data_IF_403473476050
#
_entry.id   IF_403473476050
#
_cell.length_a   1.000
_cell.length_b   1.000
_cell.length_c   1.000
_cell.angle_alpha   90.00
_cell.angle_beta   90.00
_cell.angle_gamma   90.00
#
_symmetry.space_group_name_H-M   'P 1'
#
loop_
_entity.id
_entity.type
_entity.pdbx_description
1 polymer ?
#
# COMPACT_ATOMS: atom_id res chain seq x y z
N UNK A 1 -25.50 9.90 -6.46
CA UNK A 1 -25.29 8.39 -5.63
C UNK A 1 -23.93 8.81 -4.16
N UNK A 2 -23.72 8.44 -3.09
CA UNK A 2 -23.29 8.67 -2.41
C UNK A 2 -22.38 7.40 -2.16
N UNK A 3 -21.28 7.31 -2.55
CA UNK A 3 -20.41 6.21 -2.53
C UNK A 3 -20.17 5.63 -1.16
N UNK A 4 -20.39 4.36 -1.26
CA UNK A 4 -20.16 4.08 0.29
C UNK A 4 -18.81 3.46 0.50
N UNK A 5 -18.53 3.63 1.77
CA UNK A 5 -16.91 3.27 2.00
C UNK A 5 -16.59 2.07 1.22
N UNK A 6 -15.24 1.69 0.79
CA UNK A 6 -14.80 0.86 -0.18
C UNK A 6 -15.53 0.35 -1.42
N UNK A 7 -16.06 1.16 -1.90
CA UNK A 7 -16.99 1.57 -3.28
C UNK A 7 -15.69 2.19 -4.66
N UNK A 8 -15.10 3.08 -4.18
CA UNK A 8 -14.35 3.68 -4.34
C UNK A 8 -13.09 2.37 -5.14
N UNK A 9 -12.46 2.34 -3.45
CA UNK A 9 -11.43 1.24 -3.53
C UNK A 9 -11.54 0.25 -4.26
N UNK A 10 -13.12 -0.69 -4.56
CA UNK A 10 -13.69 -1.69 -5.47
C UNK A 10 -13.11 -1.38 -6.96
N UNK A 11 -13.67 0.10 -6.96
CA UNK A 11 -13.97 0.38 -8.64
C UNK A 11 -12.60 0.75 -9.00
N UNK A 12 -11.60 0.84 -8.32
CA UNK A 12 -10.14 1.39 -8.42
C UNK A 12 -9.31 0.26 -9.08
N UNK A 13 -9.96 -0.63 -7.90
CA UNK A 13 -9.03 -2.29 -8.01
C UNK A 13 -9.77 -3.29 -9.29
N UNK A 14 -10.78 -2.87 -10.50
CA UNK A 14 -11.84 -3.93 -10.87
C UNK A 14 -10.77 -2.68 -12.02
N UNK A 15 -10.68 -1.05 -12.34
CA UNK A 15 -10.18 -0.53 -13.37
C UNK A 15 -8.79 -1.40 -13.20
N UNK A 16 -7.78 -1.17 -12.10
CA UNK A 16 -6.74 -1.66 -11.89
C UNK A 16 -6.20 -2.93 -12.57
N UNK A 17 -7.05 -4.20 -12.09
CA UNK A 17 -6.96 -5.24 -12.92
C UNK A 17 -7.34 -5.64 -14.15
N UNK A 18 -7.53 -4.47 -15.14
CA UNK A 18 -7.49 -4.48 -16.71
C UNK A 18 -6.40 -3.97 -16.95
N UNK A 19 -5.79 -2.74 -16.20
CA UNK A 19 -4.76 -1.62 -16.95
C UNK A 19 -3.45 -2.29 -16.78
N UNK A 20 -3.50 -3.04 -15.65
CA UNK A 20 -1.64 -3.16 -15.32
C UNK A 20 -1.19 -4.27 -16.12
N UNK A 21 0.13 -4.33 -15.81
CA UNK A 21 1.29 -5.67 -15.97
C UNK A 21 0.68 -6.72 -15.09
N UNK A 22 0.69 -6.23 -13.89
CA UNK A 22 0.42 -6.65 -12.30
C UNK A 22 0.25 -8.41 -12.55
N UNK A 23 0.63 -9.07 -11.73
CA UNK A 23 -0.33 -10.32 -11.37
C UNK A 23 -1.81 -9.85 -10.53
N UNK A 24 -2.55 -10.11 -10.90
CA UNK A 24 -3.90 -9.84 -10.15
C UNK A 24 -4.43 -11.02 -9.92
N UNK A 25 -5.20 -11.53 -8.97
CA UNK A 25 -5.87 -12.95 -8.21
C UNK A 25 -6.73 -12.12 -7.44
N UNK A 26 -8.42 -12.34 -7.50
CA UNK A 26 -9.10 -12.26 -6.72
C UNK A 26 -10.09 -13.43 -6.39
N UNK A 27 -10.26 -13.01 -4.98
CA UNK A 27 -11.44 -13.63 -3.81
C UNK A 27 -12.32 -13.26 -3.57
N UNK A 28 -13.64 -13.31 -4.37
CA UNK A 28 -15.11 -12.92 -3.80
C UNK A 28 -15.81 -13.89 -2.73
N UNK A 29 -15.98 -13.47 -1.90
CA UNK A 29 -17.20 -13.55 -0.62
C UNK A 29 -18.41 -13.15 -0.94
N UNK A 30 -19.28 -13.82 0.01
CA UNK A 30 -20.46 -13.02 0.12
C UNK A 30 -20.46 -11.53 1.46
N UNK A 31 -19.62 -11.20 1.88
CA UNK A 31 -19.31 -10.22 2.90
C UNK A 31 -18.12 -9.46 2.18
N UNK A 32 -17.31 -9.62 1.24
CA UNK A 32 -16.31 -8.71 0.60
C UNK A 32 -15.66 -9.64 -0.18
N UNK A 33 -13.81 -8.82 -0.68
CA UNK A 33 -13.31 -9.58 -1.40
C UNK A 33 -12.22 -9.33 -1.01
N UNK A 34 -11.33 -10.11 -1.44
CA UNK A 34 -9.23 -10.26 -1.41
C UNK A 34 -8.40 -10.07 -2.83
N UNK A 35 -7.81 -9.15 -3.17
CA UNK A 35 -7.60 -8.99 -4.40
C UNK A 35 -5.78 -9.32 -3.31
N UNK A 36 -5.19 -10.38 -4.59
CA UNK A 36 -3.36 -10.49 -4.19
C UNK A 36 -3.16 -9.80 -5.19
N UNK A 37 -2.08 -8.79 -5.30
CA UNK A 37 -1.42 -7.74 -6.68
C UNK A 37 0.15 -8.18 -6.45
N UNK A 38 0.89 -8.35 -7.45
CA UNK A 38 2.63 -8.43 -7.60
C UNK A 38 2.84 -8.33 -8.88
N UNK A 39 4.39 -7.47 -8.10
CA UNK A 39 5.37 -7.42 -9.86
C UNK A 39 6.50 -8.22 -9.40
N UNK A 40 7.72 -7.93 -9.71
CA UNK A 40 8.94 -8.46 -9.92
C UNK A 40 9.69 -8.60 -8.28
N UNK A 41 9.04 -7.39 -7.79
CA UNK A 41 10.30 -7.06 -6.31
C UNK A 41 9.26 -6.66 -5.39
N UNK A 42 7.88 -6.78 -5.96
CA UNK A 42 6.79 -6.34 -4.66
C UNK A 42 5.46 -7.58 -4.64
N UNK A 43 4.65 -7.83 -3.79
CA UNK A 43 3.02 -7.86 -3.38
C UNK A 43 2.66 -7.31 -2.75
N UNK A 44 0.63 -7.08 -2.74
CA UNK A 44 0.24 -6.47 -1.90
C UNK A 44 -0.70 -7.47 -2.01
N UNK A 45 -1.93 -7.59 -0.90
CA UNK A 45 -2.99 -8.36 -0.40
C UNK A 45 -3.59 -7.39 -0.05
N UNK A 46 -4.91 -6.65 -0.32
CA UNK A 46 -5.96 -5.93 -0.03
C UNK A 46 -7.14 -6.64 -0.21
N UNK A 47 -8.15 -6.37 0.73
CA UNK A 47 -9.17 -6.44 1.94
C UNK A 47 -10.19 -5.63 1.71
N UNK A 48 -11.14 -6.24 0.92
CA UNK A 48 -12.22 -5.05 0.91
C UNK A 48 -13.75 -5.10 1.66
N UNK A 49 -13.93 -5.15 2.82
CA UNK A 49 -15.30 -6.02 3.89
C UNK A 49 -15.92 -4.39 3.92
N UNK A 50 -16.61 -3.85 3.05
CA UNK A 50 -17.40 -2.44 3.07
C UNK A 50 -18.01 -2.09 4.41
N UNK A 51 -18.48 -3.39 5.19
CA UNK A 51 -19.09 -3.26 6.82
C UNK A 51 -18.36 -3.60 7.87
N UNK A 52 -16.82 -4.13 7.42
CA UNK A 52 -16.11 -4.37 8.80
C UNK A 52 -14.55 -3.88 8.68
N UNK A 53 -14.13 -3.98 7.28
CA UNK A 53 -12.65 -3.89 7.20
C UNK A 53 -12.28 -3.43 5.93
N UNK A 54 -11.31 -2.57 5.54
CA UNK A 54 -10.56 -2.26 4.85
C UNK A 54 -9.49 -2.13 5.17
N UNK A 55 -8.24 -2.94 4.57
CA UNK A 55 -6.83 -2.82 4.80
C UNK A 55 -6.12 -3.27 3.05
N UNK A 56 -4.62 -3.32 3.11
CA UNK A 56 -3.71 -3.36 2.11
C UNK A 56 -2.50 -3.70 3.28
N UNK A 57 -1.87 -5.32 2.79
CA UNK A 57 -0.95 -5.18 3.31
C UNK A 57 0.36 -5.36 2.14
N UNK A 58 1.28 -4.47 2.02
CA UNK A 58 2.49 -4.12 1.07
C UNK A 58 3.50 -4.66 1.66
N UNK A 59 4.85 -5.45 0.57
CA UNK A 59 5.85 -6.34 0.89
C UNK A 59 6.85 -5.85 -0.27
N UNK A 60 7.79 -4.67 -0.38
CA UNK A 60 8.38 -5.19 -1.56
C UNK A 60 9.66 -5.98 -0.62
N UNK A 61 10.85 -6.44 -1.95
CA UNK A 61 11.81 -7.15 -1.48
C UNK A 61 12.95 -6.83 -2.44
N UNK A 62 14.54 -6.84 -2.32
CA UNK A 62 15.56 -6.56 -2.76
C UNK A 62 15.51 -7.82 -3.73
N UNK A 63 15.45 -7.78 -4.61
CA UNK A 63 16.13 -9.19 -5.65
C UNK A 63 17.43 -9.27 -5.58
N UNK A 64 18.38 -8.66 -5.36
CA UNK A 64 19.91 -9.10 -5.28
C UNK A 64 20.19 -9.49 -3.70
N UNK A 65 19.33 -9.62 -2.61
CA UNK A 65 19.94 -9.53 -1.19
C UNK A 65 18.43 -10.08 -0.36
N UNK A 66 17.45 -10.11 -1.01
CA UNK A 66 16.14 -10.91 -0.84
C UNK A 66 15.45 -10.58 0.93
N UNK A 67 16.47 -8.98 0.81
CA UNK A 67 15.50 -8.07 1.87
C UNK A 67 14.63 -7.68 1.83
N UNK A 68 13.57 -7.31 2.84
CA UNK A 68 12.24 -7.20 2.49
C UNK A 68 11.63 -5.84 3.52
N UNK A 69 11.10 -5.03 3.03
CA UNK A 69 10.29 -4.09 4.01
C UNK A 69 8.97 -4.11 3.92
N UNK A 70 8.04 -4.51 4.81
CA UNK A 70 6.60 -3.82 5.04
C UNK A 70 5.92 -2.69 5.49
N UNK A 71 4.79 -2.56 4.54
CA UNK A 71 3.96 -1.73 5.18
C UNK A 71 2.67 -2.17 5.18
N UNK A 72 1.73 -1.66 6.06
CA UNK A 72 0.04 -2.06 5.95
C UNK A 72 -0.76 -1.10 6.35
N UNK A 73 -1.62 -0.17 5.30
CA UNK A 73 -2.68 0.36 6.03
C UNK A 73 -4.01 -0.32 6.38
N UNK A 74 -4.87 -0.42 7.38
CA UNK A 74 -5.83 -0.74 7.53
C UNK A 74 -6.96 0.43 8.84
N UNK A 75 -7.69 -0.03 8.58
CA UNK A 75 -9.47 0.19 9.14
C UNK A 75 -9.20 -0.09 10.85
N UNK A 76 -7.74 -0.63 11.02
CA UNK A 76 -7.69 -1.34 12.69
C UNK A 76 -8.77 -2.08 12.82
N UNK A 77 -8.75 -2.96 14.13
CA UNK A 77 -9.81 -3.89 14.72
C UNK A 77 -11.37 -2.98 14.74
N UNK A 78 -11.82 -1.96 14.02
CA UNK A 78 -12.80 -1.04 14.15
C UNK A 78 -13.90 -1.48 13.28
N UNK A 79 -15.46 -1.18 13.46
CA UNK A 79 -16.47 -2.17 12.41
C UNK A 79 -16.61 -0.33 11.84
N UNK A 80 -16.29 -0.60 10.44
CA UNK A 80 -16.44 0.54 9.72
C UNK A 80 -17.82 0.60 9.32
N UNK A 81 -18.86 -0.52 9.83
CA UNK A 81 -20.08 -0.10 9.23
C UNK A 81 -20.87 0.65 10.14
N UNK A 82 -20.29 1.33 11.22
CA UNK A 82 -20.88 2.24 11.96
C UNK A 82 -20.15 3.87 11.68
N UNK A 83 -21.45 4.58 11.29
CA UNK A 83 -21.27 6.23 10.86
C UNK A 83 -20.27 6.78 11.72
N UNK A 84 -20.18 6.49 12.53
CA UNK A 84 -18.92 7.18 13.68
C UNK A 84 -17.39 7.23 13.18
N UNK A 85 -16.90 5.87 12.15
CA UNK A 85 -15.43 5.36 11.57
C UNK A 85 -16.00 5.60 10.24
N UNK A 86 -16.87 6.11 9.57
CA UNK A 86 -16.72 6.47 8.80
C UNK A 86 -15.86 7.42 7.81
N UNK A 87 -15.67 8.85 8.08
CA UNK A 87 -14.54 9.79 8.27
C UNK A 87 -12.99 8.57 7.95
N UNK A 88 -13.04 7.86 9.09
CA UNK A 88 -11.43 7.34 9.46
C UNK A 88 -11.82 6.30 8.03
N UNK A 89 -12.57 5.24 8.05
CA UNK A 89 -12.41 4.48 6.69
C UNK A 89 -12.41 5.02 5.29
N UNK A 90 -12.92 6.34 5.18
CA UNK A 90 -12.72 6.92 4.06
C UNK A 90 -11.40 7.52 3.51
N UNK A 91 -10.71 7.77 4.59
CA UNK A 91 -9.13 8.23 4.99
C UNK A 91 -8.06 6.95 4.43
N UNK A 92 -8.31 6.00 5.37
CA UNK A 92 -7.90 4.61 4.94
C UNK A 92 -8.17 3.70 3.15
N UNK A 93 -9.26 4.06 3.12
CA UNK A 93 -9.73 3.94 1.27
C UNK A 93 -8.68 4.79 0.63
N UNK A 94 -8.64 6.26 0.68
CA UNK A 94 -8.14 7.14 -0.01
C UNK A 94 -6.35 7.07 0.28
N UNK A 95 -5.80 6.53 1.19
CA UNK A 95 -4.03 6.07 1.37
C UNK A 95 -4.26 5.12 0.71
N UNK A 96 -5.12 3.85 0.50
CA UNK A 96 -4.55 2.56 0.08
C UNK A 96 -4.81 3.09 -1.82
N UNK A 97 -5.63 3.47 -1.63
CA UNK A 97 -5.74 4.18 -3.68
C UNK A 97 -4.51 5.00 -3.70
N UNK A 98 -4.18 5.86 -3.00
CA UNK A 98 -3.23 6.54 -3.50
C UNK A 98 -1.54 5.62 -3.18
N UNK A 99 -1.75 5.13 -2.37
CA UNK A 99 -0.07 4.10 -2.66
C UNK A 99 -0.54 3.12 -3.75
N UNK A 100 -1.36 2.27 -4.19
CA UNK A 100 -1.55 1.12 -5.31
C UNK A 100 -1.56 2.79 -6.52
N UNK A 101 -2.01 3.38 -6.62
CA UNK A 101 -1.80 4.33 -7.98
C UNK A 101 -0.15 5.02 -7.98
N UNK A 102 0.28 4.68 -6.78
CA UNK A 102 2.15 5.86 -6.74
C UNK A 102 2.52 4.25 -6.98
N UNK A 103 2.55 3.14 -6.84
CA UNK A 103 2.85 1.84 -7.22
C UNK A 103 2.98 2.00 -8.64
N UNK A 104 1.45 2.09 -9.70
CA UNK A 104 1.62 2.32 -10.87
C UNK A 104 2.09 3.08 -11.98
N UNK A 105 2.57 4.61 -11.10
CA UNK A 105 2.98 4.88 -11.46
C UNK A 105 4.65 5.25 -11.22
N UNK A 106 4.79 4.02 -10.81
CA UNK A 106 6.66 3.77 -10.27
C UNK A 106 6.92 4.76 -9.28
N UNK A 107 6.22 5.28 -8.55
CA UNK A 107 6.51 6.45 -7.61
C UNK A 107 6.80 5.42 -6.15
N UNK A 108 6.89 4.54 -5.84
CA UNK A 108 7.11 3.82 -5.32
C UNK A 108 8.85 3.11 -4.92
N UNK A 109 9.67 3.36 -4.44
CA UNK A 109 11.00 2.98 -4.64
C UNK A 109 11.36 2.43 -3.51
N UNK A 110 12.80 1.23 -4.41
CA UNK A 110 13.65 0.76 -3.10
C UNK A 110 14.72 0.96 -2.80
N UNK A 111 15.26 1.65 -2.37
CA UNK A 111 16.87 1.71 -2.04
C UNK A 111 17.66 0.83 -0.72
N UNK A 112 18.59 1.25 -0.04
CA UNK A 112 19.51 1.16 0.84
C UNK A 112 19.92 2.17 1.78
N UNK A 113 19.91 2.12 2.90
CA UNK A 113 20.66 2.79 3.54
C UNK A 113 21.68 2.27 4.43
N UNK A 114 23.02 2.30 4.12
CA UNK A 114 24.05 0.79 5.01
C UNK A 114 23.34 -0.32 4.50
N UNK A 115 23.24 -1.07 5.24
CA UNK A 115 22.96 -2.29 5.75
C UNK A 115 21.32 -2.84 5.69
N UNK A 116 19.98 -1.68 5.83
CA UNK A 116 19.00 -1.96 5.33
C UNK A 116 18.59 -1.51 4.37
N UNK A 117 17.52 -2.51 4.09
CA UNK A 117 16.90 -2.36 2.90
C UNK A 117 15.42 -1.25 2.86
N UNK A 118 15.07 -0.43 2.11
CA UNK A 118 14.64 0.98 2.66
C UNK A 118 13.51 0.88 1.24
N UNK A 119 12.59 1.18 1.39
CA UNK A 119 11.24 2.03 0.75
C UNK A 119 10.84 2.94 0.59
N UNK A 120 10.27 4.00 -0.10
CA UNK A 120 10.06 5.70 0.16
C UNK A 120 8.40 5.26 -0.88
N UNK A 121 7.51 6.26 -0.57
CA UNK A 121 7.01 6.59 -1.60
C UNK A 121 6.10 7.39 -0.99
N UNK A 122 5.38 8.73 -1.61
CA UNK A 122 4.30 9.81 -1.55
C UNK A 122 3.22 8.77 -1.01
N UNK A 123 2.28 9.78 0.01
CA UNK A 123 1.11 9.12 0.71
C UNK A 123 0.67 10.81 1.44
N UNK A 124 -0.37 11.11 1.06
CA UNK A 124 -0.74 12.29 1.79
C UNK A 124 -0.26 13.61 1.95
N UNK A 125 0.05 14.02 0.74
CA UNK A 125 1.12 15.13 0.81
C UNK A 125 2.51 14.94 1.26
N UNK A 126 2.87 14.02 1.53
CA UNK A 126 4.19 13.76 2.59
C UNK A 126 4.96 12.26 1.88
N UNK A 127 5.93 12.26 2.17
CA UNK A 127 6.93 11.11 1.77
C UNK A 127 7.03 10.53 3.08
N UNK A 128 6.45 8.97 2.67
CA UNK A 128 6.72 7.92 3.81
C UNK A 128 7.68 6.76 3.58
N UNK A 129 8.93 7.08 4.28
CA UNK A 129 10.30 6.34 4.36
C UNK A 129 10.21 4.92 5.50
N UNK A 130 9.76 3.81 4.79
CA UNK A 130 9.99 2.33 5.70
C UNK A 130 11.28 1.60 5.63
N UNK A 131 11.23 1.35 6.87
CA UNK A 131 12.98 0.76 6.99
C UNK A 131 12.63 -1.05 7.39
N UNK A 132 13.29 -1.88 6.87
CA UNK A 132 12.55 -2.71 7.93
C UNK A 132 14.38 -2.96 8.77
N UNK A 133 13.98 -2.89 10.21
CA UNK A 133 15.10 -2.94 11.25
C UNK A 133 15.31 -5.05 11.40
N UNK A 134 15.60 -5.20 12.75
CA UNK A 134 16.02 -6.99 13.07
C UNK A 134 14.88 -7.64 12.67
N UNK A 135 13.54 -6.96 13.40
CA UNK A 135 12.85 -7.97 13.91
C UNK A 135 11.39 -7.11 13.62
N UNK A 136 11.51 -5.79 13.18
CA UNK A 136 10.09 -5.27 12.45
C UNK A 136 10.24 -4.07 11.80
N UNK A 137 9.86 -3.76 11.03
CA UNK A 137 9.08 -2.60 9.37
C UNK A 137 9.03 -0.94 10.73
N UNK A 138 10.30 -0.21 10.42
CA UNK A 138 9.12 1.41 11.05
C UNK A 138 8.92 2.25 10.19
N UNK A 139 8.07 3.11 9.77
CA UNK A 139 7.49 4.24 9.13
C UNK A 139 7.97 5.19 9.67
N UNK A 140 8.45 6.23 8.77
CA UNK A 140 9.02 7.94 8.59
C UNK A 140 8.12 8.64 7.92
N UNK A 141 8.09 9.82 8.16
CA UNK A 141 6.90 10.61 7.43
C UNK A 141 7.88 12.01 7.23
N UNK A 142 8.20 12.39 5.96
CA UNK A 142 9.03 13.31 5.57
C UNK A 142 9.13 14.11 4.63
N UNK A 143 8.81 15.57 4.52
CA UNK A 143 8.03 17.00 3.90
C UNK A 143 8.57 17.01 2.95
N UNK A 144 9.71 16.24 2.43
CA UNK A 144 10.88 16.68 1.35
C UNK A 144 11.26 14.79 0.96
N UNK A 145 11.55 14.59 -0.45
CA UNK A 145 11.41 13.49 -1.56
C UNK A 145 12.97 13.32 -0.92
N UNK A 146 14.12 13.97 -1.14
CA UNK A 146 15.83 13.92 -0.88
C UNK A 146 15.68 13.78 0.73
N UNK A 147 14.95 14.37 1.71
CA UNK A 147 15.38 13.79 2.97
C UNK A 147 14.75 12.14 2.99
N UNK A 148 13.77 11.82 2.71
CA UNK A 148 13.33 10.47 2.36
C UNK A 148 13.59 9.42 1.54
N UNK A 149 15.28 9.39 0.96
CA UNK A 149 15.56 9.15 -0.06
C UNK A 149 17.35 8.97 0.42
N UNK A 150 17.21 9.50 1.98
CA UNK A 150 18.62 9.40 2.31
C UNK A 150 19.37 7.48 2.31
N UNK A 151 20.59 7.80 1.82
CA UNK A 151 21.60 6.44 1.84
C UNK A 151 21.55 5.83 0.19
N UNK A 152 20.81 6.59 -0.84
CA UNK A 152 21.23 6.84 -2.31
C UNK A 152 20.42 5.26 -2.75
N UNK A 153 20.80 5.02 -4.15
CA UNK A 153 20.73 4.06 -4.80
C UNK A 153 18.98 4.00 -5.17
N UNK A 154 18.03 4.52 -4.55
CA UNK A 154 16.42 4.52 -5.06
C UNK A 154 16.38 4.18 -6.52
N UNK A 155 15.72 3.10 -6.78
CA UNK A 155 15.17 2.88 -7.81
C UNK A 155 13.33 2.08 -7.45
N UNK A 156 12.53 2.48 -9.07
CA UNK A 156 10.83 2.10 -8.95
C UNK A 156 11.14 0.58 -8.08
N UNK A 157 10.06 0.03 -7.67
CA UNK A 157 10.20 -1.56 -7.35
C UNK A 157 8.76 -1.78 -8.74
N UNK A 158 9.32 -2.95 -8.88
CA UNK A 158 9.04 -3.45 -9.92
C UNK A 158 7.91 -4.71 -10.01
#
# INVERSE_FOLDING_TARGET
>A
MTTGVGDRLLEFLRELSVITTWSVVTEETAVGSKWQLGGATWQATVVVERQRWLGLEFEARDPATDRRATYDIDTDSYDIGQDKQREFAEEIERDIVELLDNLRKGAVLRGTDGSKFVVVFPLNGSYVRVTHGRFVSSASTYSDLGAAQTGGGYVPVE
#
